data_IF_540740511054
#
_entry.id   IF_540740511054
#
_cell.length_a   1.000
_cell.length_b   1.000
_cell.length_c   1.000
_cell.angle_alpha   90.00
_cell.angle_beta   90.00
_cell.angle_gamma   90.00
#
_symmetry.space_group_name_H-M   'P 1'
#
loop_
_entity.id
_entity.type
_entity.pdbx_description
1 polymer ?
#
# COMPACT_ATOMS: atom_id res chain seq x y z
N UNK A 1 3.66 4.08 24.28
CA UNK A 1 4.52 3.77 23.01
C UNK A 1 5.59 4.40 23.32
N UNK A 2 7.04 3.75 23.01
CA UNK A 2 8.49 4.68 22.55
C UNK A 2 8.72 4.77 21.42
N UNK A 3 8.91 5.70 21.28
CA UNK A 3 9.17 6.15 19.89
C UNK A 3 9.79 5.79 18.72
N UNK A 4 10.21 5.03 18.81
CA UNK A 4 11.37 3.57 18.11
C UNK A 4 10.27 3.20 17.36
N UNK A 5 9.10 2.41 17.97
CA UNK A 5 8.14 1.74 17.47
C UNK A 5 7.23 2.24 16.64
N UNK A 6 7.54 4.19 16.10
CA UNK A 6 6.75 4.34 15.46
C UNK A 6 7.56 4.73 14.07
N UNK A 7 8.93 4.74 14.37
CA UNK A 7 9.75 4.94 13.12
C UNK A 7 9.57 4.23 11.49
N UNK A 8 9.02 2.49 11.90
CA UNK A 8 9.04 1.95 10.48
C UNK A 8 7.66 2.82 10.00
N UNK A 9 6.81 2.86 10.44
CA UNK A 9 5.26 3.46 10.14
C UNK A 9 5.87 4.73 9.79
N UNK A 10 6.68 5.66 10.27
CA UNK A 10 6.72 7.03 9.90
C UNK A 10 7.58 6.79 8.74
N UNK A 11 8.68 5.89 8.57
CA UNK A 11 8.95 6.19 7.53
C UNK A 11 8.21 5.37 6.14
N UNK A 12 7.37 4.61 6.29
CA UNK A 12 6.45 4.40 5.21
C UNK A 12 5.52 5.37 4.83
N UNK A 13 5.44 6.50 5.77
CA UNK A 13 4.45 7.82 5.24
C UNK A 13 5.27 9.03 4.82
N UNK A 14 6.78 8.60 5.37
CA UNK A 14 7.45 9.99 4.51
C UNK A 14 7.65 8.73 2.72
N UNK A 15 7.89 7.93 2.59
CA UNK A 15 7.94 6.87 1.53
C UNK A 15 6.80 7.32 -0.02
N UNK A 16 5.56 7.15 1.29
CA UNK A 16 4.45 7.43 0.32
C UNK A 16 4.23 8.94 -0.05
N UNK A 17 4.62 9.60 1.06
CA UNK A 17 4.54 11.20 0.43
C UNK A 17 5.40 11.94 -0.43
N UNK A 18 6.82 11.21 -0.41
CA UNK A 18 7.31 11.65 -1.48
C UNK A 18 7.38 11.04 -2.96
N UNK A 19 6.73 9.92 -2.94
CA UNK A 19 6.08 9.17 -4.24
C UNK A 19 5.18 9.99 -4.46
N UNK A 20 4.08 10.50 -4.36
CA UNK A 20 3.26 10.95 -4.37
C UNK A 20 3.19 12.51 -4.75
N UNK A 21 4.55 12.83 -4.21
CA UNK A 21 4.85 14.43 -4.73
C UNK A 21 5.25 13.72 -6.07
N UNK A 22 6.23 13.13 -6.57
CA UNK A 22 7.12 12.64 -7.78
C UNK A 22 5.78 12.56 -8.78
N UNK A 23 4.68 11.72 -8.36
CA UNK A 23 3.26 11.39 -9.32
C UNK A 23 2.57 13.08 -9.59
N UNK A 24 3.01 14.03 -9.56
CA UNK A 24 2.50 15.03 -9.41
C UNK A 24 3.17 16.58 -10.23
N UNK A 25 4.65 15.91 -9.93
CA UNK A 25 5.84 16.49 -10.65
C UNK A 25 6.71 15.90 -11.34
N UNK A 26 7.59 15.40 -10.83
CA UNK A 26 8.79 15.00 -12.02
C UNK A 26 8.90 13.89 -12.37
N UNK A 27 7.99 12.99 -12.14
CA UNK A 27 7.99 11.65 -12.17
C UNK A 27 6.49 11.13 -13.19
N UNK A 28 6.00 12.37 -13.48
CA UNK A 28 3.96 12.22 -13.69
C UNK A 28 4.30 11.37 -15.08
N UNK A 29 5.15 11.67 -16.08
CA UNK A 29 5.24 10.80 -17.77
C UNK A 29 6.00 8.96 -16.92
N UNK A 30 6.70 8.85 -15.93
CA UNK A 30 7.08 7.66 -15.81
C UNK A 30 6.23 6.73 -15.27
N UNK A 31 5.47 7.35 -14.23
CA UNK A 31 3.75 6.84 -13.37
C UNK A 31 3.31 5.90 -14.57
N UNK A 32 2.81 7.33 -15.47
CA UNK A 32 2.33 6.90 -16.68
C UNK A 32 2.13 4.97 -17.65
N UNK A 33 3.58 4.81 -17.26
CA UNK A 33 3.85 3.43 -17.74
C UNK A 33 3.58 2.52 -16.87
N UNK A 34 2.95 2.44 -15.69
CA UNK A 34 2.08 1.59 -14.77
C UNK A 34 0.82 1.77 -14.43
N UNK A 35 0.31 2.93 -15.76
CA UNK A 35 -1.10 2.37 -15.61
C UNK A 35 -1.41 1.30 -16.22
N UNK A 36 -2.74 0.50 -15.96
CA UNK A 36 -3.00 -0.55 -16.84
C UNK A 36 -4.09 -0.64 -17.93
N UNK A 37 -3.47 -0.79 -19.08
CA UNK A 37 -4.14 -0.66 -20.30
C UNK A 37 -5.45 -0.14 -21.10
N UNK A 38 -6.06 -0.97 -19.95
CA UNK A 38 -7.29 -0.58 -20.30
C UNK A 38 -7.76 0.68 -20.04
N UNK A 39 -6.87 1.33 -19.18
CA UNK A 39 -6.93 3.39 -18.62
C UNK A 39 -6.06 4.07 -19.17
N UNK A 40 -5.63 3.85 -20.46
CA UNK A 40 -4.52 4.36 -20.85
C UNK A 40 -5.33 5.65 -21.18
N UNK A 41 -6.54 6.18 -21.73
CA UNK A 41 -7.03 7.37 -22.03
C UNK A 41 -7.13 7.90 -20.98
N UNK A 42 -6.87 7.57 -19.88
CA UNK A 42 -7.05 8.18 -18.54
C UNK A 42 -6.11 8.10 -17.32
N UNK A 43 -4.89 7.60 -18.23
CA UNK A 43 -3.39 7.74 -17.72
C UNK A 43 -2.70 8.80 -16.30
N UNK A 44 -2.83 9.98 -17.08
CA UNK A 44 -2.55 10.65 -16.38
C UNK A 44 -3.52 11.62 -15.28
N UNK A 45 -4.51 11.25 -15.48
CA UNK A 45 -6.14 11.27 -14.31
C UNK A 45 -5.33 10.45 -13.20
N UNK A 46 -5.22 8.61 -13.54
CA UNK A 46 -4.84 7.90 -12.45
C UNK A 46 -3.50 8.39 -11.48
N UNK A 47 -2.63 8.57 -12.82
CA UNK A 47 -1.52 9.38 -11.85
C UNK A 47 -1.83 10.16 -10.83
N UNK A 48 -1.72 11.21 -11.49
CA UNK A 48 -2.58 12.31 -10.40
C UNK A 48 -3.10 12.22 -9.45
N UNK A 49 -4.31 11.56 -9.41
CA UNK A 49 -5.41 10.91 -8.24
C UNK A 49 -4.51 9.80 -7.55
N UNK A 50 -3.90 8.50 -8.11
CA UNK A 50 -3.00 8.11 -6.85
C UNK A 50 -1.86 8.82 -6.04
N UNK A 51 -1.42 9.68 -6.63
CA UNK A 51 -0.42 10.89 -5.97
C UNK A 51 -0.78 11.50 -5.29
N UNK A 52 -2.06 12.28 -5.03
CA UNK A 52 -3.22 12.56 -3.87
C UNK A 52 -3.32 11.73 -3.08
N UNK A 53 -3.55 11.07 -3.31
CA UNK A 53 -4.15 9.94 -2.41
C UNK A 53 -2.50 8.56 -1.20
N UNK A 54 -1.47 8.82 -2.54
CA UNK A 54 -0.39 8.36 -1.56
C UNK A 54 0.19 9.62 -0.62
N UNK A 55 -0.01 11.03 -0.67
CA UNK A 55 0.29 12.07 -0.14
C UNK A 55 -0.37 12.11 1.22
N UNK A 56 -2.25 11.50 1.27
CA UNK A 56 -3.12 11.74 1.91
C UNK A 56 -2.78 10.55 3.05
N UNK A 57 -2.21 9.27 2.31
CA UNK A 57 -2.18 8.46 2.99
C UNK A 57 -0.60 8.54 3.97
N UNK A 58 0.00 8.97 3.30
CA UNK A 58 1.83 9.45 3.83
C UNK A 58 1.58 10.12 5.40
N UNK A 59 0.83 11.42 4.95
CA UNK A 59 0.67 12.30 6.25
C UNK A 59 -0.21 11.98 7.00
N UNK A 60 -1.42 10.81 6.87
CA UNK A 60 -2.01 10.15 7.73
C UNK A 60 -1.43 9.18 8.54
N UNK A 61 -0.05 8.13 8.22
CA UNK A 61 0.41 7.64 8.77
C UNK A 61 1.52 8.16 9.80
N UNK A 62 1.86 9.62 9.31
CA UNK A 62 2.42 10.52 10.22
C UNK A 62 1.51 10.82 11.18
N UNK A 63 0.81 12.04 10.94
CA UNK A 63 0.04 12.75 11.71
C UNK A 63 -0.67 12.26 12.69
N UNK A 64 -1.84 11.21 12.26
CA UNK A 64 -2.94 10.92 12.58
C UNK A 64 -2.74 8.91 13.29
N UNK A 65 -2.18 9.40 14.18
CA UNK A 65 -1.52 7.70 14.72
C UNK A 65 -2.71 7.12 15.64
N UNK A 66 -3.79 8.04 16.13
CA UNK A 66 -5.09 7.13 16.60
C UNK A 66 -5.40 6.38 15.61
N UNK A 67 -5.47 6.80 14.24
CA UNK A 67 -6.47 6.28 13.05
C UNK A 67 -5.18 5.18 12.46
N UNK A 68 -4.08 4.59 12.80
CA UNK A 68 -3.02 3.94 12.40
C UNK A 68 -3.81 2.25 12.22
N UNK A 69 -4.00 2.00 12.51
CA UNK A 69 -4.57 0.30 11.88
C UNK A 69 -5.30 0.64 10.79
N UNK A 70 -6.45 1.86 10.63
CA UNK A 70 -7.15 1.99 9.48
C UNK A 70 -6.49 2.08 8.28
N UNK A 71 -5.70 2.98 8.56
CA UNK A 71 -4.87 4.07 7.73
C UNK A 71 -4.00 3.01 6.72
N UNK A 72 -3.49 2.12 8.12
CA UNK A 72 -2.95 0.76 7.25
C UNK A 72 -3.39 0.02 6.56
N UNK A 73 -4.98 -0.32 6.60
CA UNK A 73 -5.39 -1.26 5.59
C UNK A 73 -5.77 -0.49 4.37
N UNK A 74 -5.84 1.07 4.49
CA UNK A 74 -6.09 1.46 3.60
C UNK A 74 -4.95 1.96 2.24
N UNK A 75 -3.75 1.74 2.92
CA UNK A 75 -2.55 1.69 2.62
C UNK A 75 -1.93 0.22 2.06
N UNK A 76 -2.57 -0.68 2.38
CA UNK A 76 -2.10 -1.85 2.11
C UNK A 76 -2.91 -2.10 0.88
N UNK A 77 -4.30 -1.98 1.07
CA UNK A 77 -5.20 -2.05 -0.09
C UNK A 77 -4.73 -1.00 -1.50
N UNK A 78 -4.42 0.25 -1.56
CA UNK A 78 -3.61 0.85 -2.16
C UNK A 78 -2.47 0.35 -2.82
N UNK A 79 -1.78 0.40 -2.09
CA UNK A 79 -0.43 -1.39 -2.59
C UNK A 79 -0.71 -2.54 -3.53
N UNK A 80 -2.43 -2.34 -2.83
CA UNK A 80 -2.87 -4.07 -3.95
C UNK A 80 -3.10 -3.61 -5.01
N UNK A 81 -3.85 -2.47 -5.17
CA UNK A 81 -4.24 -1.70 -6.21
C UNK A 81 -3.14 -1.49 -7.38
N UNK A 82 -2.17 -0.88 -6.70
CA UNK A 82 -0.83 -0.48 -8.02
C UNK A 82 -0.81 -1.63 -8.26
N UNK A 83 -0.60 -3.09 -7.40
CA UNK A 83 -0.04 -3.77 -8.21
C UNK A 83 -0.09 -4.36 -9.52
N UNK A 84 -1.82 -4.23 -9.99
CA UNK A 84 -2.17 -4.16 -11.08
C UNK A 84 -1.49 -3.47 -12.20
N UNK A 85 -0.78 -1.94 -11.63
CA UNK A 85 -0.36 -1.16 -12.61
C UNK A 85 0.84 -2.06 -12.76
N UNK A 86 1.83 -2.43 -12.00
CA UNK A 86 3.11 -3.69 -11.73
C UNK A 86 3.18 -4.48 -12.69
N UNK A 87 1.84 -5.35 -12.54
CA UNK A 87 1.89 -6.54 -13.60
C UNK A 87 1.51 -5.78 -15.07
N UNK A 88 1.01 -5.08 -15.66
CA UNK A 88 0.79 -4.31 -16.55
C UNK A 88 1.80 -3.49 -17.57
N UNK A 89 2.61 -3.28 -16.72
CA UNK A 89 3.58 -2.88 -16.75
C UNK A 89 5.02 -3.88 -17.99
N UNK A 90 5.11 -5.13 -16.65
CA UNK A 90 5.54 -6.21 -16.57
C UNK A 90 4.88 -6.96 -17.97
N UNK A 91 3.99 -7.11 -18.41
CA UNK A 91 3.30 -8.05 -19.59
C UNK A 91 3.21 -7.16 -20.53
N UNK A 92 3.29 -5.85 -20.56
CA UNK A 92 3.41 -4.99 -21.58
C UNK A 92 4.71 -5.05 -22.12
N UNK A 93 6.14 -5.00 -21.13
CA UNK A 93 7.25 -4.63 -21.79
C UNK A 93 7.69 -3.21 -21.82
N UNK A 94 6.89 -2.45 -20.61
CA UNK A 94 7.29 -0.94 -20.37
C UNK A 94 8.18 -0.74 -20.21
N UNK A 95 9.22 0.26 -20.92
CA UNK A 95 10.54 0.50 -19.84
C UNK A 95 10.12 1.76 -19.05
N UNK A 96 10.24 2.04 -17.75
CA UNK A 96 10.27 3.20 -17.00
C UNK A 96 10.87 3.27 -15.92
N UNK A 97 11.26 4.32 -15.12
CA UNK A 97 12.57 4.24 -13.86
C UNK A 97 13.39 3.40 -13.85
N UNK A 98 14.13 3.08 -15.12
CA UNK A 98 15.30 2.31 -15.44
C UNK A 98 14.41 0.69 -15.59
N UNK A 99 13.76 0.29 -15.53
CA UNK A 99 13.14 -1.20 -15.64
C UNK A 99 12.92 -0.93 -16.80
N UNK A 100 13.82 -1.54 -18.01
CA UNK A 100 14.52 -1.90 -19.44
C UNK A 100 14.43 -2.96 -19.85
N UNK A 101 14.55 -4.24 -18.80
CA UNK A 101 14.64 -5.65 -18.63
C UNK A 101 13.25 -6.02 -17.98
N UNK A 102 12.84 -7.53 -18.57
CA UNK A 102 12.11 -8.37 -18.14
C UNK A 102 12.30 -9.01 -16.70
N UNK A 103 13.82 -9.34 -16.95
CA UNK A 103 14.34 -9.67 -15.67
C UNK A 103 13.51 -8.47 -14.58
N UNK A 104 14.05 -7.29 -14.78
CA UNK A 104 14.21 -5.85 -13.87
C UNK A 104 12.13 -5.47 -13.20
N UNK A 105 11.67 -5.77 -14.18
CA UNK A 105 10.23 -5.31 -14.40
C UNK A 105 10.10 -6.55 -13.65
N UNK A 106 10.13 -8.01 -13.55
CA UNK A 106 9.59 -9.08 -12.80
C UNK A 106 9.85 -8.64 -11.14
N UNK A 107 11.37 -8.30 -10.85
CA UNK A 107 11.90 -7.85 -9.47
C UNK A 107 10.81 -7.03 -9.02
N UNK A 108 10.93 -5.96 -9.40
CA UNK A 108 10.10 -5.06 -9.61
C UNK A 108 8.49 -5.20 -8.65
N UNK A 109 7.79 -6.54 -9.08
CA UNK A 109 6.86 -6.91 -8.88
C UNK A 109 7.05 -7.22 -7.27
N UNK A 110 8.27 -8.19 -6.93
CA UNK A 110 8.32 -8.56 -5.57
C UNK A 110 8.13 -7.73 -4.75
N UNK A 111 8.29 -6.68 -5.03
CA UNK A 111 8.76 -5.64 -3.57
C UNK A 111 7.35 -5.13 -3.22
N UNK A 112 6.14 -5.60 -3.88
CA UNK A 112 5.06 -4.99 -4.13
C UNK A 112 4.18 -5.65 -2.64
N UNK A 113 4.42 -6.93 -2.47
CA UNK A 113 4.04 -7.55 -1.84
C UNK A 113 4.69 -7.45 0.01
N UNK A 114 6.04 -6.91 -0.08
CA UNK A 114 6.46 -6.49 1.04
C UNK A 114 6.22 -4.76 1.49
N UNK A 115 5.72 -4.00 0.43
CA UNK A 115 5.25 -3.22 0.68
C UNK A 115 3.82 -3.10 1.34
N UNK A 116 2.86 -3.97 0.68
CA UNK A 116 2.14 -4.43 2.08
C UNK A 116 2.45 -4.93 3.09
N UNK A 117 2.79 -5.83 3.24
CA UNK A 117 3.82 -6.17 4.81
C UNK A 117 3.86 -5.37 5.60
N UNK A 118 5.10 -4.22 4.84
CA UNK A 118 5.24 -3.72 5.56
C UNK A 118 3.93 -1.94 6.14
N UNK A 119 2.85 -2.07 5.70
CA UNK A 119 2.07 -1.32 5.92
C UNK A 119 1.04 -2.11 7.13
N UNK A 120 0.83 -3.57 6.47
CA UNK A 120 0.13 -4.25 8.02
C UNK A 120 0.79 -4.02 8.98
N UNK A 121 2.18 -4.12 8.98
CA UNK A 121 2.88 -4.74 10.28
C UNK A 121 3.42 -3.17 11.30
N UNK A 122 4.08 -2.43 10.76
CA UNK A 122 4.31 -1.14 10.96
C UNK A 122 2.80 -0.56 11.58
N UNK A 123 1.95 -0.47 10.99
CA UNK A 123 0.64 0.08 11.87
C UNK A 123 -0.56 -0.67 13.14
N UNK A 124 0.12 -1.70 12.86
CA UNK A 124 -0.59 -2.62 13.70
C UNK A 124 -1.96 -3.76 13.47
N UNK A 125 -2.27 -3.24 11.87
CA UNK A 125 -3.37 -3.46 11.46
C UNK A 125 -3.63 -4.89 11.47
N UNK A 126 -2.50 -6.06 11.19
CA UNK A 126 -2.28 -7.54 11.01
C UNK A 126 -2.63 -7.60 11.99
N UNK A 127 -1.82 -7.23 13.59
CA UNK A 127 -1.94 -7.97 14.80
C UNK A 127 -3.54 -7.86 15.54
N UNK A 128 -4.21 -6.44 14.86
CA UNK A 128 -5.40 -6.24 15.49
C UNK A 128 -6.57 -7.06 15.06
N UNK A 129 -6.25 -7.19 13.53
CA UNK A 129 -7.33 -8.47 12.59
C UNK A 129 -7.02 -9.53 13.22
N UNK A 130 -5.93 -9.95 13.66
CA UNK A 130 -5.66 -11.40 13.94
C UNK A 130 -6.57 -11.62 15.28
N UNK A 131 -6.47 -10.53 16.32
CA UNK A 131 -6.74 -10.85 17.62
C UNK A 131 -8.46 -10.45 17.90
N UNK A 132 -8.98 -10.02 16.75
CA UNK A 132 -10.05 -10.14 16.21
C UNK A 132 -10.95 -11.54 16.00
N UNK A 133 -10.54 -12.33 15.37
CA UNK A 133 -10.75 -13.82 15.25
C UNK A 133 -10.58 -14.73 16.33
N UNK A 134 -9.45 -14.56 17.59
CA UNK A 134 -9.32 -15.07 18.23
C UNK A 134 -10.40 -14.85 19.41
N UNK A 135 -11.09 -13.49 19.39
CA UNK A 135 -11.83 -13.57 20.62
C UNK A 135 -13.49 -13.85 20.27
N UNK A 136 -13.69 -13.79 18.95
CA UNK A 136 -14.40 -14.28 18.30
C UNK A 136 -14.73 -15.91 18.35
N UNK A 137 -13.89 -16.12 18.28
CA UNK A 137 -13.65 -18.05 18.49
C UNK A 137 -13.62 -18.21 20.27
N UNK A 138 -13.56 -17.56 21.03
CA UNK A 138 -13.54 -17.55 22.35
C UNK A 138 -14.95 -17.44 22.87
N UNK A 139 -15.79 -16.37 22.25
CA UNK A 139 -17.35 -16.03 22.27
C UNK A 139 -17.92 -17.29 22.11
N UNK A 140 -17.43 -17.79 20.35
CA UNK A 140 -18.31 -18.68 20.02
C UNK A 140 -18.21 -20.20 20.82
N UNK A 141 -16.60 -20.37 21.42
CA UNK A 141 -16.73 -21.64 22.37
C UNK A 141 -17.54 -21.24 23.93
N UNK A 142 -17.76 -20.18 24.36
CA UNK A 142 -18.53 -20.12 25.77
C UNK A 142 -19.63 -20.20 25.66
N UNK A 143 -20.16 -19.77 24.24
CA UNK A 143 -21.92 -19.89 24.02
C UNK A 143 -21.82 -21.29 23.82
N UNK A 144 -21.41 -22.02 23.20
CA UNK A 144 -21.43 -23.93 22.86
C UNK A 144 -21.69 -24.10 24.44
N UNK A 145 -20.59 -24.21 25.49
CA UNK A 145 -20.76 -24.79 26.48
C UNK A 145 -21.78 -24.04 27.58
N UNK A 146 -22.37 -23.16 27.49
CA UNK A 146 -23.60 -22.76 28.10
C UNK A 146 -24.57 -23.44 27.75
N UNK A 147 -24.95 -23.31 26.44
CA UNK A 147 -26.27 -24.06 25.51
C UNK A 147 -26.32 -25.13 25.47
N UNK A 148 -25.08 -26.29 25.58
CA UNK A 148 -24.85 -27.86 25.43
C UNK A 148 -25.12 -28.57 26.17
#
# INVERSE_FOLDING_TARGET
MKIIARLPQMALGLALAYAGIGHLTTSRTEFQAQVPSVFADYADFVVLASGVVEIALGIGLIALWKYRVQIGWLAAAFFVAIFWGNISQYVNGVDAFGLDTDTKRLVRLFFQPLLVAWALLSTGAWSAWRNRGSKQLDIDLEEDTIYG
#
